data_IF_188893437271
#
_entry.id   IF_188893437271
#
_cell.length_a   1.000
_cell.length_b   1.000
_cell.length_c   1.000
_cell.angle_alpha   90.00
_cell.angle_beta   90.00
_cell.angle_gamma   90.00
#
_symmetry.space_group_name_H-M   'P 1'
#
loop_
_entity.id
_entity.type
_entity.pdbx_description
1 polymer ?
#
# COMPACT_ATOMS: atom_id res chain seq x y z
N UNK A 1 -23.53 24.01 3.46
CA UNK A 1 -22.66 23.95 4.60
C UNK A 1 -23.29 24.44 5.98
N UNK A 2 -22.65 24.17 6.97
CA UNK A 2 -23.21 23.90 8.03
C UNK A 2 -22.19 26.08 9.12
N UNK A 3 -22.31 26.99 8.80
CA UNK A 3 -21.89 27.94 9.34
C UNK A 3 -22.03 28.12 10.48
N UNK A 4 -22.42 27.26 11.87
CA UNK A 4 -22.49 27.10 12.99
C UNK A 4 -21.46 26.29 13.48
N UNK A 5 -20.45 25.26 12.75
CA UNK A 5 -19.57 24.42 12.55
C UNK A 5 -18.55 25.03 12.41
N UNK A 6 -17.38 25.50 13.24
CA UNK A 6 -16.35 25.43 13.72
C UNK A 6 -15.47 24.78 12.28
N UNK A 7 -15.09 25.64 11.27
CA UNK A 7 -14.41 24.82 10.06
C UNK A 7 -13.54 26.03 9.39
N UNK A 8 -12.49 25.27 9.07
CA UNK A 8 -10.87 26.29 8.72
C UNK A 8 -10.40 25.00 7.55
N UNK A 9 -9.72 26.20 6.19
CA UNK A 9 -9.18 25.41 5.70
C UNK A 9 -8.17 25.37 5.77
N UNK A 10 -7.21 24.70 5.66
CA UNK A 10 -5.19 24.47 5.97
C UNK A 10 -4.95 24.17 4.43
N UNK A 11 -4.39 24.84 4.12
CA UNK A 11 -3.24 24.70 3.03
C UNK A 11 -2.31 25.06 2.57
N UNK A 12 -0.93 23.50 2.03
CA UNK A 12 0.33 23.87 2.61
C UNK A 12 0.82 22.31 3.13
N UNK A 13 2.49 22.31 3.34
CA UNK A 13 3.33 21.60 3.99
C UNK A 13 3.38 21.95 5.33
N UNK A 14 3.32 21.60 6.41
CA UNK A 14 3.74 21.55 7.58
C UNK A 14 5.48 21.83 7.96
N UNK A 15 5.97 21.22 7.53
CA UNK A 15 7.91 20.91 8.06
C UNK A 15 8.50 20.55 6.98
N UNK A 16 9.52 20.84 6.39
CA UNK A 16 10.85 20.45 5.32
C UNK A 16 11.47 19.29 6.48
N UNK A 17 11.21 18.95 6.96
CA UNK A 17 11.72 17.79 8.23
C UNK A 17 11.06 16.49 8.42
N UNK A 18 9.35 16.41 7.85
CA UNK A 18 9.19 15.16 7.71
C UNK A 18 9.05 14.68 6.35
N UNK A 19 9.59 13.99 6.37
CA UNK A 19 9.96 13.04 4.50
C UNK A 19 8.87 12.36 4.02
N UNK A 20 7.82 12.02 4.91
CA UNK A 20 6.72 11.30 4.26
C UNK A 20 5.68 12.39 3.64
N UNK A 21 5.59 12.72 2.77
CA UNK A 21 4.60 13.87 1.48
C UNK A 21 2.89 13.79 2.66
N UNK A 22 2.54 12.79 2.93
CA UNK A 22 1.36 12.39 3.61
C UNK A 22 1.08 12.76 5.02
N UNK A 23 2.28 12.64 5.76
CA UNK A 23 2.20 12.67 7.26
C UNK A 23 2.16 13.97 7.09
N UNK A 24 2.99 15.07 6.21
CA UNK A 24 3.26 16.29 6.32
C UNK A 24 1.92 17.24 6.14
N UNK A 25 1.34 16.75 4.95
CA UNK A 25 -0.06 17.58 4.85
C UNK A 25 -1.00 17.03 5.88
N UNK A 26 -1.01 16.06 6.41
CA UNK A 26 -2.01 15.71 7.63
C UNK A 26 -1.82 16.59 8.86
N UNK A 27 -0.61 16.79 9.20
CA UNK A 27 -0.18 17.42 10.35
C UNK A 27 -0.84 18.98 10.77
N UNK A 28 -0.77 19.21 9.85
CA UNK A 28 -1.45 20.96 10.02
C UNK A 28 -2.55 20.51 10.81
N UNK A 29 -3.67 19.70 10.33
CA UNK A 29 -4.88 19.06 10.72
C UNK A 29 -4.99 18.39 11.73
N UNK A 30 -3.88 18.01 12.19
CA UNK A 30 -3.52 16.99 13.57
C UNK A 30 -3.77 18.23 14.47
N UNK A 31 -2.75 19.58 14.08
CA UNK A 31 -2.28 20.20 15.28
C UNK A 31 -3.11 20.83 15.64
N UNK A 32 -4.05 21.37 14.57
CA UNK A 32 -5.20 22.56 15.26
C UNK A 32 -6.63 21.62 15.99
N UNK A 33 -6.99 19.84 15.59
CA UNK A 33 -7.53 19.32 16.32
C UNK A 33 -8.48 19.35 17.34
N UNK A 34 -9.44 19.78 17.48
CA UNK A 34 -9.85 19.82 18.81
C UNK A 34 -10.66 18.98 19.37
N UNK A 35 -10.99 17.86 18.46
CA UNK A 35 -11.99 16.55 18.84
C UNK A 35 -11.04 15.68 19.03
N UNK A 36 -11.37 14.79 19.75
CA UNK A 36 -10.60 13.40 20.10
C UNK A 36 -10.18 12.46 19.01
N UNK A 37 -11.48 12.09 18.00
CA UNK A 37 -12.08 11.31 16.89
C UNK A 37 -11.34 12.53 15.68
N UNK A 38 -10.37 11.70 14.42
CA UNK A 38 -9.89 12.32 13.68
C UNK A 38 -10.35 11.71 12.44
N UNK A 39 -11.19 12.06 11.63
CA UNK A 39 -12.17 11.24 10.47
C UNK A 39 -13.32 10.95 10.63
N UNK A 40 -14.39 11.15 9.87
CA UNK A 40 -15.82 11.06 10.29
C UNK A 40 -16.47 10.46 9.30
N UNK A 41 -17.08 8.81 9.32
CA UNK A 41 -18.21 8.37 8.98
C UNK A 41 -18.59 7.81 9.83
N UNK A 42 -20.13 7.49 9.93
CA UNK A 42 -20.89 6.98 10.93
C UNK A 42 -20.95 5.77 11.41
N UNK A 43 -20.36 4.55 10.61
CA UNK A 43 -20.01 3.02 10.79
C UNK A 43 -18.71 3.60 11.29
N UNK A 44 -17.45 4.07 11.48
CA UNK A 44 -16.46 4.47 11.62
C UNK A 44 -16.77 4.92 13.54
N UNK A 45 -17.64 5.88 13.34
CA UNK A 45 -17.95 6.43 15.18
C UNK A 45 -18.21 5.05 16.15
N UNK A 46 -19.36 4.39 15.38
CA UNK A 46 -19.99 3.34 15.62
C UNK A 46 -18.99 2.43 16.51
N UNK A 47 -18.17 2.09 15.73
CA UNK A 47 -17.31 0.87 15.93
C UNK A 47 -16.30 1.50 16.54
N UNK A 48 -15.69 2.90 16.79
CA UNK A 48 -14.91 3.55 17.41
C UNK A 48 -15.35 3.61 18.80
N UNK A 49 -16.85 3.50 19.48
CA UNK A 49 -17.05 3.49 20.92
C UNK A 49 -16.69 2.14 21.76
N UNK A 50 -16.29 1.42 21.06
CA UNK A 50 -15.12 0.40 22.10
C UNK A 50 -14.18 0.89 22.15
N UNK A 51 -13.68 1.00 23.66
CA UNK A 51 -12.62 1.31 24.03
C UNK A 51 -11.29 0.38 23.53
N UNK A 52 -11.60 -0.70 23.52
CA UNK A 52 -10.82 -1.52 22.81
C UNK A 52 -10.05 -1.34 21.69
N UNK A 53 -11.05 -0.53 20.66
CA UNK A 53 -10.51 -0.04 19.17
C UNK A 53 -9.97 0.91 19.50
N UNK A 54 -8.91 1.46 18.72
CA UNK A 54 -7.82 1.97 18.58
C UNK A 54 -8.30 2.65 16.99
N UNK A 55 -8.05 1.82 16.28
CA UNK A 55 -8.30 2.10 14.72
C UNK A 55 -9.65 1.38 14.00
N UNK A 56 -10.40 2.22 13.39
CA UNK A 56 -11.10 1.90 12.00
C UNK A 56 -10.81 2.34 10.92
N UNK A 57 -10.98 0.85 10.09
CA UNK A 57 -10.50 1.51 8.67
C UNK A 57 -11.70 1.18 7.79
N UNK A 58 -11.20 1.14 6.42
CA UNK A 58 -12.18 0.72 5.45
C UNK A 58 -11.21 0.04 4.58
N UNK A 59 -11.52 -1.22 3.85
CA UNK A 59 -11.31 -1.75 2.51
C UNK A 59 -10.65 -0.94 1.55
N UNK A 60 -9.61 -0.73 0.81
CA UNK A 60 -9.42 -0.17 -0.47
C UNK A 60 -10.41 -0.31 -1.60
N UNK A 61 -11.24 0.22 -1.92
CA UNK A 61 -12.35 -0.52 -3.50
C UNK A 61 -12.91 1.06 -4.56
N UNK A 62 -11.95 0.17 -5.52
CA UNK A 62 -12.36 1.34 -6.66
C UNK A 62 -13.54 1.36 -7.12
N UNK A 63 -13.75 2.53 -7.92
CA UNK A 63 -15.39 3.30 -8.23
C UNK A 63 -15.43 2.43 -9.28
N UNK A 64 -16.82 2.08 -10.06
CA UNK A 64 -17.30 2.19 -11.38
C UNK A 64 -17.11 3.23 -12.20
N UNK A 65 -15.91 2.81 -13.14
CA UNK A 65 -15.41 3.73 -14.58
C UNK A 65 -15.08 2.86 -15.96
N UNK A 66 -15.61 2.95 -16.59
CA UNK A 66 -15.57 2.49 -18.17
C UNK A 66 -14.31 1.93 -18.90
N UNK A 67 -12.85 2.38 -17.81
CA UNK A 67 -11.99 1.42 -18.62
C UNK A 67 -11.74 0.46 -17.99
N UNK A 68 -10.90 -0.33 -18.82
CA UNK A 68 -10.26 -1.59 -18.34
C UNK A 68 -9.55 -1.64 -17.61
N UNK A 69 -8.28 -1.07 -17.53
CA UNK A 69 -7.50 -0.31 -16.26
C UNK A 69 -8.10 -0.46 -14.92
N UNK A 70 -9.39 -0.04 -14.87
CA UNK A 70 -10.25 0.21 -14.07
C UNK A 70 -10.89 -1.34 -13.33
N UNK A 71 -11.42 -1.75 -14.07
CA UNK A 71 -11.94 -3.46 -14.33
C UNK A 71 -11.01 -4.02 -13.40
N UNK A 72 -9.39 -4.58 -14.07
CA UNK A 72 -8.46 -4.98 -13.10
C UNK A 72 -8.19 -4.58 -12.08
N UNK A 73 -8.06 -3.06 -11.76
CA UNK A 73 -7.96 -2.63 -10.23
C UNK A 73 -9.22 -2.80 -9.39
N UNK A 74 -10.56 -2.77 -10.15
CA UNK A 74 -11.59 -3.22 -9.01
C UNK A 74 -11.53 -4.95 -8.55
N UNK A 75 -10.89 -5.64 -9.51
CA UNK A 75 -10.71 -6.99 -9.32
C UNK A 75 -9.57 -7.19 -8.49
N UNK A 76 -8.78 -6.32 -8.34
CA UNK A 76 -7.27 -6.56 -7.48
C UNK A 76 -7.77 -6.38 -6.47
N UNK A 77 -8.67 -5.16 -6.27
CA UNK A 77 -9.40 -4.86 -4.72
C UNK A 77 -10.03 -5.46 -3.99
N UNK A 78 -11.37 -5.67 -5.05
CA UNK A 78 -12.05 -6.19 -4.50
C UNK A 78 -11.88 -7.78 -4.43
N UNK A 79 -11.56 -8.72 -4.71
CA UNK A 79 -10.91 -9.66 -4.97
C UNK A 79 -9.72 -10.18 -3.75
N UNK A 80 -8.21 -9.80 -4.22
CA UNK A 80 -7.06 -10.00 -3.92
C UNK A 80 -6.78 -9.79 -2.32
N UNK A 81 -7.50 -7.91 -2.53
CA UNK A 81 -6.87 -7.29 -0.95
C UNK A 81 -7.93 -7.48 0.18
N UNK A 82 -9.50 -7.24 -0.61
CA UNK A 82 -10.88 -7.70 0.12
C UNK A 82 -10.54 -9.28 0.49
N UNK A 83 -10.15 -10.37 0.41
CA UNK A 83 -10.19 -11.75 0.55
C UNK A 83 -8.92 -11.80 1.69
N UNK A 84 -7.88 -10.74 1.65
CA UNK A 84 -6.87 -10.93 2.60
C UNK A 84 -7.48 -9.82 3.68
N UNK A 85 -7.69 -8.97 3.71
CA UNK A 85 -8.30 -7.90 4.84
C UNK A 85 -9.22 -8.43 5.59
N UNK A 86 -10.05 -9.16 4.96
CA UNK A 86 -11.37 -10.22 6.13
C UNK A 86 -10.81 -11.44 6.55
N UNK A 87 -9.93 -11.74 5.86
CA UNK A 87 -9.39 -13.13 6.55
C UNK A 87 -8.77 -12.56 8.04
N UNK A 88 -7.23 -11.78 7.44
CA UNK A 88 -6.53 -11.10 8.59
C UNK A 88 -7.25 -10.62 9.52
N UNK A 89 -8.11 -9.35 9.21
CA UNK A 89 -9.14 -9.01 10.48
C UNK A 89 -9.59 -10.04 11.12
N UNK A 90 -10.44 -11.18 10.57
CA UNK A 90 -10.92 -12.31 11.68
C UNK A 90 -10.06 -13.15 12.12
N UNK A 91 -8.54 -12.98 11.83
CA UNK A 91 -7.55 -13.70 13.01
C UNK A 91 -7.11 -13.25 14.24
N UNK A 92 -8.01 -11.28 13.60
CA UNK A 92 -7.00 -10.52 14.64
C UNK A 92 -5.79 -9.93 14.46
N UNK A 93 -5.54 -10.29 13.52
CA UNK A 93 -3.99 -10.14 12.85
C UNK A 93 -4.10 -8.16 12.31
N UNK A 94 -3.11 -7.42 12.58
CA UNK A 94 -3.54 -5.96 12.07
C UNK A 94 -2.78 -6.04 10.94
N UNK A 95 -3.94 -6.09 9.94
CA UNK A 95 -3.67 -5.64 8.33
C UNK A 95 -4.19 -4.74 7.88
N UNK A 96 -3.44 -3.26 7.83
CA UNK A 96 -4.11 -1.75 7.38
C UNK A 96 -3.68 -1.02 6.70
N UNK A 97 -4.02 -0.37 5.69
CA UNK A 97 -3.63 0.64 4.60
C UNK A 97 -4.42 1.53 4.68
N UNK A 98 -4.08 3.37 4.84
CA UNK A 98 -4.62 4.00 5.24
C UNK A 98 -5.28 4.95 4.04
N UNK A 99 -6.27 4.67 3.40
CA UNK A 99 -7.17 5.12 2.43
C UNK A 99 -8.03 5.93 3.06
N UNK A 100 -9.13 5.30 4.06
CA UNK A 100 -9.82 5.87 4.82
C UNK A 100 -9.73 5.35 6.12
N UNK A 101 -9.68 5.97 7.36
CA UNK A 101 -9.73 5.49 8.78
C UNK A 101 -9.92 6.18 9.62
N UNK A 102 -10.61 6.13 10.81
CA UNK A 102 -10.70 6.77 12.01
C UNK A 102 -10.11 6.54 12.77
N UNK A 103 -8.89 7.21 13.60
CA UNK A 103 -8.39 6.83 14.96
C UNK A 103 -8.70 7.85 16.14
N UNK A 104 -8.38 7.45 17.27
CA UNK A 104 -8.44 8.40 18.61
C UNK A 104 -7.11 9.00 18.68
N UNK A 105 -6.91 10.32 18.65
CA UNK A 105 -5.81 11.04 18.99
C UNK A 105 -5.26 10.79 20.03
N UNK A 106 -5.72 10.91 21.22
CA UNK A 106 -5.32 10.01 22.56
C UNK A 106 -4.09 8.89 22.48
N UNK A 107 -4.69 8.14 21.66
CA UNK A 107 -3.83 6.65 21.98
C UNK A 107 -2.41 7.12 20.45
N UNK A 108 -2.82 8.38 19.55
CA UNK A 108 -1.31 8.48 18.66
C UNK A 108 -0.75 9.72 19.52
N UNK A 109 -1.08 10.44 20.30
CA UNK A 109 -0.36 11.65 20.92
C UNK A 109 0.47 10.43 21.52
N UNK A 110 -0.07 9.43 22.74
CA UNK A 110 0.80 8.96 23.44
C UNK A 110 2.03 7.61 22.81
N UNK A 111 1.77 7.71 21.31
CA UNK A 111 2.78 7.43 20.11
C UNK A 111 4.25 8.45 19.93
N UNK A 112 3.77 9.40 20.97
CA UNK A 112 4.26 10.79 19.99
C UNK A 112 3.71 11.22 18.89
N UNK A 113 2.55 10.93 18.73
CA UNK A 113 1.85 12.19 17.43
C UNK A 113 1.93 11.44 16.27
N UNK A 114 1.49 12.07 15.49
CA UNK A 114 1.67 11.69 13.89
C UNK A 114 3.20 12.20 13.30
N UNK A 115 3.24 13.36 13.72
CA UNK A 115 5.05 13.69 13.61
C UNK A 115 6.39 12.10 13.63
N UNK A 116 6.17 11.20 14.34
CA UNK A 116 7.30 10.44 14.64
C UNK A 116 6.89 9.59 13.70
N UNK A 117 5.48 9.13 12.52
CA UNK A 117 5.66 8.77 12.20
C UNK A 117 6.22 8.91 10.50
N UNK A 118 6.56 10.00 10.76
CA UNK A 118 7.04 10.75 9.03
C UNK A 118 8.03 10.38 8.83
N UNK A 119 8.61 9.20 9.45
CA UNK A 119 9.65 8.43 8.95
C UNK A 119 9.38 7.32 7.97
N UNK A 120 8.20 6.92 7.89
CA UNK A 120 7.47 5.61 7.40
C UNK A 120 7.06 6.09 6.56
N UNK A 121 6.82 5.28 5.03
CA UNK A 121 5.96 5.54 3.59
C UNK A 121 4.75 5.01 4.08
N UNK A 122 4.89 4.16 4.57
CA UNK A 122 3.37 3.51 5.39
C UNK A 122 3.80 3.41 6.53
N UNK A 123 2.70 5.05 7.04
CA UNK A 123 3.24 5.38 8.09
C UNK A 123 1.56 4.97 8.93
N UNK A 124 0.54 4.91 8.31
CA UNK A 124 -1.05 3.72 8.36
C UNK A 124 -0.47 2.80 9.10
N UNK A 125 0.31 1.65 8.44
CA UNK A 125 0.63 0.38 9.23
C UNK A 125 1.29 0.53 10.36
N UNK A 126 2.64 1.11 10.24
CA UNK A 126 3.09 1.08 11.53
C UNK A 126 2.33 2.01 12.69
N UNK A 127 1.52 3.14 12.49
CA UNK A 127 0.52 3.49 13.88
C UNK A 127 -0.13 2.11 13.72
N UNK A 128 -1.10 1.13 13.30
CA UNK A 128 -1.82 0.55 13.81
C UNK A 128 -0.89 -1.18 14.03
N UNK A 129 -0.19 -0.99 13.85
CA UNK A 129 1.00 -1.71 14.66
C UNK A 129 1.36 -1.63 16.03
N UNK A 130 1.92 -0.97 16.13
CA UNK A 130 2.30 0.01 17.54
C UNK A 130 1.29 -0.28 18.78
N UNK A 131 -0.10 0.03 17.97
CA UNK A 131 -1.31 0.43 18.92
C UNK A 131 -2.08 -1.56 19.25
N UNK A 132 -1.65 -2.26 17.97
CA UNK A 132 -2.01 -3.36 18.02
C UNK A 132 -0.92 -4.25 18.79
N UNK A 133 0.08 -3.97 18.87
CA UNK A 133 1.44 -4.16 20.56
C UNK A 133 0.79 -3.80 21.46
N UNK A 134 0.31 -2.50 21.77
CA UNK A 134 -0.28 -2.11 22.92
C UNK A 134 -1.51 -2.96 23.53
N UNK A 135 -1.71 -4.07 22.89
CA UNK A 135 -3.47 -4.75 23.14
C UNK A 135 -4.87 -3.72 22.78
N UNK A 136 -4.45 -3.07 21.23
CA UNK A 136 -5.29 -2.66 21.05
C UNK A 136 -5.84 -3.28 19.53
N UNK A 137 -7.45 -2.90 19.30
CA UNK A 137 -8.11 -3.39 18.21
C UNK A 137 -8.04 -2.49 17.36
N UNK A 138 -7.70 -3.10 15.73
CA UNK A 138 -8.05 -2.51 14.78
C UNK A 138 -9.15 -3.03 13.41
N UNK A 139 -10.26 -2.66 13.43
CA UNK A 139 -11.15 -3.41 13.23
C UNK A 139 -11.08 -2.63 11.78
N UNK A 140 -12.60 -3.68 10.82
CA UNK A 140 -13.03 -3.33 9.38
C UNK A 140 -14.05 -2.36 9.19
N UNK A 141 -14.01 -1.08 8.71
CA UNK A 141 -15.72 -0.90 8.42
C UNK A 141 -16.59 -2.06 7.61
N UNK A 142 -18.10 -1.64 7.95
CA UNK A 142 -18.78 -2.39 6.65
C UNK A 142 -18.53 -1.89 5.49
N UNK A 143 -18.51 -0.85 5.45
CA UNK A 143 -18.21 -0.49 4.25
C UNK A 143 -16.76 0.09 3.08
N UNK A 144 -16.19 -0.28 2.41
CA UNK A 144 -15.17 -0.06 1.65
C UNK A 144 -14.81 1.62 1.01
N UNK A 145 -13.35 1.88 1.09
CA UNK A 145 -13.28 3.23 1.22
C UNK A 145 -13.24 3.22 -0.48
N UNK A 146 -14.11 4.00 -1.38
CA UNK A 146 -14.33 4.30 -2.65
C UNK A 146 -12.99 5.36 -3.16
N UNK A 147 -12.00 4.65 -3.84
CA UNK A 147 -11.08 5.21 -4.49
C UNK A 147 -11.68 5.30 -5.91
N UNK A 148 -11.22 6.32 -6.52
CA UNK A 148 -11.44 6.96 -7.65
C UNK A 148 -10.52 7.45 -8.02
N UNK A 149 -9.43 6.70 -9.07
CA UNK A 149 -8.29 7.11 -9.94
C UNK A 149 -8.68 7.36 -11.26
N UNK A 150 -8.31 8.88 -11.63
CA UNK A 150 -8.50 10.02 -12.78
C UNK A 150 -7.02 8.98 -13.89
N UNK A 151 -7.03 8.72 -15.15
CA UNK A 151 -6.45 8.40 -16.17
C UNK A 151 -5.30 7.39 -15.89
N UNK A 152 -6.23 5.98 -16.03
CA UNK A 152 -5.84 5.05 -15.40
C UNK A 152 -5.09 3.88 -16.86
N UNK A 153 -3.77 3.20 -16.94
CA UNK A 153 -3.48 2.69 -17.57
C UNK A 153 -2.80 1.44 -17.19
N UNK A 154 -2.53 0.40 -17.62
CA UNK A 154 -1.41 -1.06 -17.00
C UNK A 154 -0.55 -0.58 -16.47
N UNK A 155 0.58 -0.22 -17.09
CA UNK A 155 1.65 1.26 -16.45
C UNK A 155 1.51 1.26 -15.04
N UNK A 156 0.30 2.30 -14.73
CA UNK A 156 0.00 3.35 -13.74
C UNK A 156 -0.27 2.07 -12.77
N UNK A 157 -1.02 1.39 -12.92
CA UNK A 157 -1.58 0.02 -11.89
C UNK A 157 -0.30 -0.54 -11.63
N UNK A 158 0.84 -1.27 -12.59
CA UNK A 158 1.92 -2.05 -12.16
C UNK A 158 2.84 -1.23 -11.19
N UNK A 159 3.27 0.16 -11.52
CA UNK A 159 3.96 0.84 -10.76
C UNK A 159 2.98 0.90 -9.24
N UNK A 160 2.08 0.82 -9.48
CA UNK A 160 1.36 1.41 -8.03
C UNK A 160 1.46 0.22 -7.20
N UNK A 161 1.18 -1.04 -8.22
CA UNK A 161 1.40 -2.76 -7.22
C UNK A 161 2.90 -2.83 -6.58
N UNK A 162 3.88 -2.95 -7.43
CA UNK A 162 5.33 -2.99 -7.35
C UNK A 162 5.47 -2.27 -6.55
N UNK A 163 5.21 -0.94 -6.09
CA UNK A 163 5.34 0.07 -4.95
C UNK A 163 5.42 -0.49 -3.50
N UNK A 164 3.61 -0.87 -3.61
CA UNK A 164 3.14 -1.40 -2.51
C UNK A 164 3.71 -2.71 -2.16
N UNK A 165 4.52 -3.42 -3.18
CA UNK A 165 4.77 -4.65 -2.53
C UNK A 165 6.06 -4.00 -2.25
N UNK A 166 6.75 -3.66 -2.51
CA UNK A 166 8.04 -3.25 -2.05
C UNK A 166 8.41 -2.52 -0.74
N UNK A 167 7.18 -1.83 -0.32
CA UNK A 167 6.52 -1.53 0.66
C UNK A 167 6.88 -2.54 1.92
N UNK A 168 5.72 -3.50 1.49
CA UNK A 168 5.66 -4.59 2.20
C UNK A 168 6.96 -5.41 2.50
N UNK A 169 7.88 -5.79 1.35
CA UNK A 169 9.18 -6.53 1.36
C UNK A 169 10.14 -5.83 2.69
N UNK A 170 9.76 -4.93 2.67
CA UNK A 170 10.69 -3.81 3.79
C UNK A 170 10.11 -4.04 4.75
N UNK A 171 8.94 -3.53 5.14
CA UNK A 171 7.83 -3.91 6.84
C UNK A 171 7.76 -4.97 7.00
N UNK A 172 7.59 -6.11 6.39
CA UNK A 172 7.51 -7.60 6.60
C UNK A 172 7.79 -9.18 6.09
N UNK A 173 8.85 -8.95 5.76
CA UNK A 173 9.47 -9.14 4.97
C UNK A 173 9.01 -11.16 4.60
N UNK A 174 9.22 -11.62 5.62
CA UNK A 174 8.50 -12.96 5.58
C UNK A 174 7.06 -13.64 5.21
N UNK A 175 6.37 -12.32 5.36
CA UNK A 175 5.39 -13.13 5.43
C UNK A 175 5.00 -11.76 3.29
N UNK A 176 5.67 -10.93 2.69
CA UNK A 176 5.23 -11.00 1.80
C UNK A 176 6.36 -11.25 0.95
N UNK A 177 7.59 -12.15 1.24
CA UNK A 177 8.46 -13.22 0.30
C UNK A 177 7.83 -14.32 0.31
N UNK A 178 7.17 -15.10 1.00
CA UNK A 178 6.48 -16.77 1.34
C UNK A 178 5.44 -16.24 1.40
N UNK A 179 4.61 -16.02 2.48
CA UNK A 179 3.32 -15.93 2.43
C UNK A 179 2.44 -16.11 1.50
N UNK A 180 2.58 -14.34 1.20
CA UNK A 180 1.91 -14.11 -0.34
C UNK A 180 1.80 -14.55 -1.47
N UNK A 181 3.37 -15.07 -1.68
CA UNK A 181 2.81 -16.17 -3.32
C UNK A 181 2.71 -17.35 -3.24
N UNK A 182 2.64 -17.83 -2.04
CA UNK A 182 1.91 -19.03 -1.44
C UNK A 182 0.11 -18.88 -1.52
N UNK A 183 -0.16 -17.63 -1.29
CA UNK A 183 -1.46 -17.60 -1.33
C UNK A 183 -2.07 -17.20 -2.32
N UNK A 184 -1.35 -17.31 -3.58
CA UNK A 184 -2.07 -16.70 -4.79
C UNK A 184 -2.43 -17.49 -5.55
N UNK A 185 -3.23 -17.76 -6.09
CA UNK A 185 -4.50 -18.58 -6.96
C UNK A 185 -3.92 -19.94 -7.65
N UNK A 186 -2.56 -19.31 -8.53
CA UNK A 186 -2.20 -20.69 -9.86
C UNK A 186 -1.19 -21.14 -8.61
N UNK A 187 -0.19 -20.81 -7.68
CA UNK A 187 1.07 -21.58 -7.17
C UNK A 187 0.47 -22.37 -6.19
N UNK A 188 -0.87 -21.91 -5.37
CA UNK A 188 -1.73 -22.20 -4.44
C UNK A 188 -2.84 -23.65 -5.22
N UNK A 189 -3.17 -23.24 -6.10
CA UNK A 189 -4.10 -24.21 -6.89
C UNK A 189 -2.82 -25.91 -7.40
N UNK A 190 -1.22 -25.39 -7.86
CA UNK A 190 -0.32 -26.07 -8.34
C UNK A 190 0.12 -27.15 -7.26
N UNK A 191 0.09 -26.59 -5.72
CA UNK A 191 0.40 -27.23 -4.77
C UNK A 191 -0.99 -27.74 -4.14
N UNK A 192 -1.82 -27.75 -4.53
CA UNK A 192 -3.15 -28.33 -3.97
C UNK A 192 -3.49 -29.60 -4.78
N UNK A 193 -3.26 -29.40 -6.07
CA UNK A 193 -3.32 -30.21 -7.01
C UNK A 193 -2.30 -31.56 -7.02
N UNK A 194 -1.49 -31.09 -6.66
CA UNK A 194 0.14 -32.05 -6.35
C UNK A 194 -0.59 -32.87 -4.99
N UNK A 195 -0.76 -32.15 -4.09
CA UNK A 195 -1.44 -32.98 -2.84
C UNK A 195 -2.65 -33.88 -2.89
N UNK A 196 -3.36 -33.45 -3.13
CA UNK A 196 -4.89 -34.48 -3.54
C UNK A 196 -3.58 -35.16 -4.54
N UNK A 197 -3.30 -35.74 -5.93
CA UNK A 197 -2.71 -36.58 -6.44
C UNK A 197 -1.82 -37.51 -6.04
N UNK A 198 -0.87 -37.21 -4.68
CA UNK A 198 -0.16 -37.65 -3.64
C UNK A 198 -0.66 -38.68 -2.89
N UNK A 199 -2.14 -37.70 -1.87
CA UNK A 199 -2.67 -38.56 -1.36
C UNK A 199 -3.62 -39.35 -1.92
N UNK A 200 -4.40 -38.72 -3.04
CA UNK A 200 -5.86 -39.52 -3.24
C UNK A 200 -5.68 -40.05 -4.64
N UNK A 201 -4.51 -39.83 -5.38
CA UNK A 201 -4.13 -40.36 -6.97
C UNK A 201 -5.27 -39.70 -7.72
N UNK A 202 -5.94 -38.48 -7.15
CA UNK A 202 -6.63 -37.56 -8.34
C UNK A 202 -5.69 -37.33 -9.47
N UNK A 203 -6.48 -36.84 -10.79
CA UNK A 203 -5.95 -36.27 -11.54
C UNK A 203 -5.67 -35.19 -11.56
N UNK A 204 -4.05 -34.37 -11.31
CA UNK A 204 -3.95 -33.30 -11.35
C UNK A 204 -4.00 -32.06 -12.20
N UNK A 205 -4.19 -32.35 -13.46
CA UNK A 205 -5.18 -31.27 -14.31
C UNK A 205 -6.75 -31.40 -13.88
N UNK A 206 -7.17 -32.01 -13.29
CA UNK A 206 -8.48 -32.13 -13.22
C UNK A 206 -8.55 -31.31 -11.50
N UNK A 207 -7.82 -31.60 -10.79
CA UNK A 207 -7.79 -31.01 -9.77
C UNK A 207 -7.54 -29.45 -9.93
N UNK A 208 -6.74 -29.26 -10.50
CA UNK A 208 -5.87 -27.92 -10.70
C UNK A 208 -7.20 -27.33 -11.37
N UNK A 209 -7.45 -27.96 -12.16
CA UNK A 209 -8.81 -27.07 -13.29
C UNK A 209 -9.95 -26.90 -12.00
N UNK A 210 -10.75 -27.83 -11.16
CA UNK A 210 -11.32 -27.67 -10.10
C UNK A 210 -11.53 -26.49 -9.25
N UNK A 211 -10.03 -26.25 -8.95
CA UNK A 211 -9.15 -25.06 -8.20
C UNK A 211 -9.81 -23.87 -9.07
N UNK A 212 -8.87 -23.69 -10.17
CA UNK A 212 -9.11 -22.13 -10.34
C UNK A 212 -10.80 -22.17 -10.90
N UNK A 213 -11.66 -22.86 -11.40
CA UNK A 213 -13.07 -22.75 -11.70
C UNK A 213 -13.86 -22.50 -10.39
N UNK A 214 -13.48 -23.10 -9.35
CA UNK A 214 -14.30 -22.79 -7.62
C UNK A 214 -13.45 -21.18 -7.34
N UNK A 215 -11.78 -20.95 -7.88
CA UNK A 215 -11.62 -19.63 -7.46
C UNK A 215 -12.43 -18.79 -7.87
N UNK A 216 -12.17 -18.47 -8.84
CA UNK A 216 -13.14 -17.81 -10.76
C UNK A 216 -14.08 -17.44 -9.71
N UNK A 217 -15.29 -18.10 -9.44
CA UNK A 217 -16.53 -18.35 -8.73
C UNK A 217 -16.61 -17.36 -7.57
N UNK A 218 -15.60 -18.13 -6.61
CA UNK A 218 -15.52 -17.17 -5.07
C UNK A 218 -14.78 -15.67 -5.27
N UNK A 219 -14.13 -15.92 -5.89
CA UNK A 219 -13.61 -14.11 -6.44
C UNK A 219 -14.59 -13.49 -6.76
N UNK A 220 -15.87 -13.88 -7.49
CA UNK A 220 -16.87 -13.07 -8.50
C UNK A 220 -17.78 -12.99 -7.28
N UNK A 221 -18.11 -13.68 -6.10
CA UNK A 221 -19.01 -13.58 -5.42
C UNK A 221 -18.90 -12.75 -4.85
N UNK A 222 -17.36 -12.71 -3.49
CA UNK A 222 -16.29 -11.80 -3.25
C UNK A 222 -16.64 -10.26 -3.51
N UNK A 223 -16.29 -9.97 -4.97
CA UNK A 223 -16.42 -8.86 -5.21
C UNK A 223 -17.60 -8.02 -5.30
N UNK A 224 -18.93 -8.62 -5.81
CA UNK A 224 -19.94 -8.56 -5.46
C UNK A 224 -20.57 -8.28 -4.25
N UNK A 225 -19.99 -9.07 -3.52
CA UNK A 225 -20.29 -8.75 -1.37
C UNK A 225 -19.77 -7.29 -1.32
N UNK A 226 -18.65 -7.12 -2.05
CA UNK A 226 -17.50 -6.14 -1.51
C UNK A 226 -18.21 -4.38 -2.17
N UNK A 227 -18.47 -4.60 -3.67
CA UNK A 227 -19.30 -3.51 -4.34
C UNK A 227 -20.91 -3.55 -3.22
N UNK A 228 -21.45 -4.56 -3.01
CA UNK A 228 -22.62 -3.85 -2.43
C UNK A 228 -24.48 -3.90 -3.42
N UNK A 229 -23.34 -4.92 -4.47
CA UNK A 229 -24.67 -5.10 -5.72
C UNK A 229 -24.10 -5.36 -7.00
N UNK A 230 -24.96 -4.95 -8.01
CA UNK A 230 -24.36 -5.63 -9.54
C UNK A 230 -23.16 -5.08 -9.93
N UNK A 231 -22.03 -5.71 -10.52
CA UNK A 231 -20.96 -5.20 -11.19
C UNK A 231 -21.31 -4.57 -12.36
N UNK A 232 -21.16 -3.63 -12.80
CA UNK A 232 -21.18 -2.78 -13.82
C UNK A 232 -20.03 -3.22 -15.39
N UNK A 233 -20.03 -4.20 -15.45
CA UNK A 233 -19.03 -4.79 -16.65
C UNK A 233 -19.69 -6.72 -16.91
N UNK A 234 -19.60 -6.89 -17.95
CA UNK A 234 -19.93 -8.23 -18.31
C UNK A 234 -19.20 -9.30 -17.87
N UNK A 235 -19.19 -10.27 -17.97
CA UNK A 235 -18.57 -11.87 -17.59
C UNK A 235 -17.65 -11.90 -18.46
N UNK A 236 -17.42 -11.71 -19.37
CA UNK A 236 -16.21 -11.67 -20.52
C UNK A 236 -15.23 -10.57 -20.20
N UNK A 237 -15.48 -9.09 -19.56
CA UNK A 237 -14.46 -8.64 -19.12
C UNK A 237 -13.77 -8.53 -17.56
N UNK A 238 -14.85 -9.64 -16.82
CA UNK A 238 -14.41 -9.67 -15.34
C UNK A 238 -13.28 -10.67 -15.73
N UNK A 239 -13.68 -11.93 -16.61
CA UNK A 239 -12.76 -13.05 -16.88
C UNK A 239 -11.71 -12.49 -17.61
N UNK A 240 -11.68 -11.67 -18.42
CA UNK A 240 -10.26 -11.03 -19.20
C UNK A 240 -9.10 -10.25 -17.84
N UNK A 241 -10.42 -9.56 -17.11
CA UNK A 241 -9.63 -9.12 -16.08
C UNK A 241 -8.71 -9.70 -14.41
N UNK A 242 -9.31 -10.63 -14.73
CA UNK A 242 -9.47 -11.86 -13.54
C UNK A 242 -7.54 -11.69 -14.13
N UNK A 243 -7.46 -12.72 -15.05
CA UNK A 243 -6.46 -13.13 -15.74
C UNK A 243 -5.50 -12.09 -16.07
N UNK A 244 -5.58 -11.37 -16.35
CA UNK A 244 -4.78 -10.21 -16.28
C UNK A 244 -3.74 -9.29 -14.83
N UNK A 245 -4.95 -9.91 -14.23
CA UNK A 245 -4.71 -9.85 -12.25
C UNK A 245 -3.40 -10.75 -11.99
N UNK A 246 -3.68 -12.05 -12.10
CA UNK A 246 -3.05 -13.23 -12.10
C UNK A 246 -1.61 -12.97 -12.98
N UNK A 247 -1.73 -12.73 -14.04
CA UNK A 247 -0.35 -12.25 -14.68
C UNK A 247 0.37 -11.21 -13.92
N UNK A 248 -0.28 -10.12 -13.61
CA UNK A 248 0.54 -8.76 -13.50
C UNK A 248 0.72 -9.44 -12.09
N UNK A 249 0.66 -10.03 -10.94
CA UNK A 249 0.53 -10.02 -9.96
C UNK A 249 2.38 -10.79 -9.72
N UNK A 250 2.48 -12.52 -10.52
CA UNK A 250 3.89 -12.72 -10.79
C UNK A 250 4.74 -11.40 -11.29
N UNK A 251 4.78 -10.46 -12.38
CA UNK A 251 5.13 -9.75 -13.16
C UNK A 251 5.80 -8.93 -11.18
N UNK A 252 4.62 -8.00 -10.99
CA UNK A 252 4.71 -7.27 -10.01
C UNK A 252 5.98 -7.73 -9.03
N UNK A 253 5.53 -9.49 -8.31
CA UNK A 253 6.07 -9.80 -7.65
C UNK A 253 7.79 -9.73 -8.20
N UNK A 254 7.82 -10.17 -9.55
CA UNK A 254 10.13 -10.64 -9.73
C UNK A 254 10.32 -9.13 -10.00
N UNK A 255 9.53 -7.58 -9.97
CA UNK A 255 10.00 -7.06 -10.44
C UNK A 255 9.98 -5.55 -9.40
N UNK A 256 9.44 -6.45 -8.27
CA UNK A 256 9.16 -5.74 -6.82
C UNK A 256 10.54 -6.27 -6.15
N UNK A 257 11.33 -7.47 -6.16
CA UNK A 257 12.33 -8.31 -5.71
C UNK A 257 13.57 -7.53 -6.36
N UNK A 258 13.44 -7.08 -7.51
CA UNK A 258 14.78 -6.80 -8.31
C UNK A 258 15.20 -5.30 -7.88
N UNK A 259 14.35 -4.61 -7.15
CA UNK A 259 15.02 -3.35 -6.98
C UNK A 259 13.96 -3.05 -5.18
N UNK A 260 14.08 -4.13 -4.12
CA UNK A 260 13.09 -3.84 -3.09
C UNK A 260 13.54 -3.19 -2.37
N UNK A 261 14.62 -2.10 -2.47
CA UNK A 261 14.46 -1.21 -1.43
C UNK A 261 14.48 -0.09 -1.72
N UNK A 262 14.21 0.37 -3.17
CA UNK A 262 13.81 1.58 -3.89
C UNK A 262 12.67 1.87 -4.64
N UNK A 263 11.94 2.73 -3.73
CA UNK A 263 10.47 3.46 -4.04
C UNK A 263 10.61 4.26 -4.61
N UNK A 264 9.63 5.03 -5.93
CA UNK A 264 9.29 6.02 -6.13
C UNK A 264 7.91 6.18 -5.84
N UNK A 265 7.88 7.82 -5.29
CA UNK A 265 6.79 8.69 -5.27
C UNK A 265 6.50 9.81 -5.46
N UNK A 266 5.60 10.48 -6.65
CA UNK A 266 5.52 11.91 -6.81
C UNK A 266 7.17 11.97 -7.69
N UNK A 267 7.61 13.39 -7.12
CA UNK A 267 8.73 13.55 -8.09
C UNK A 267 10.20 12.85 -7.12
N UNK A 268 9.86 11.99 -5.99
CA UNK A 268 10.67 11.93 -4.90
C UNK A 268 11.04 10.21 -4.86
N UNK A 269 12.42 10.13 -4.61
CA UNK A 269 12.66 8.40 -4.45
C UNK A 269 13.53 8.47 -3.55
N UNK A 270 12.87 7.64 -2.55
CA UNK A 270 13.30 7.04 -1.29
C UNK A 270 13.82 5.49 -1.48
N UNK A 271 14.87 5.40 -0.39
CA UNK A 271 15.58 4.11 -0.08
C UNK A 271 14.99 3.54 1.04
N UNK A 272 14.46 2.06 0.87
CA UNK A 272 13.92 1.54 2.21
C UNK A 272 14.35 1.26 2.47
N UNK A 273 14.84 0.83 3.90
CA UNK A 273 15.74 0.56 5.43
C UNK A 273 14.44 -0.82 5.64
N UNK A 274 15.17 -2.09 6.28
CA UNK A 274 14.62 -2.94 6.31
C UNK A 274 13.61 -2.32 8.26
N UNK A 275 12.69 -2.82 8.33
CA UNK A 275 11.14 -1.68 9.08
C UNK A 275 11.34 -0.83 8.80
N UNK A 276 10.96 -0.49 7.25
CA UNK A 276 10.10 0.13 6.73
C UNK A 276 10.67 1.66 6.76
N UNK A 277 11.53 1.98 7.64
CA UNK A 277 12.35 3.78 7.79
C UNK A 277 12.91 4.06 6.50
N UNK A 278 12.39 5.23 5.99
CA UNK A 278 12.71 5.95 4.92
C UNK A 278 13.84 6.93 4.72
N UNK A 279 15.10 7.20 3.95
CA UNK A 279 15.98 7.29 3.56
C UNK A 279 16.17 7.78 2.61
N UNK A 280 16.24 9.44 2.03
CA UNK A 280 16.34 10.11 0.98
C UNK A 280 17.74 9.37 -0.10
N UNK A 281 17.60 9.30 -1.19
CA UNK A 281 18.37 8.51 -1.96
C UNK A 281 18.75 10.61 -2.85
N UNK A 282 20.31 10.84 -1.88
CA UNK A 282 20.86 12.15 -2.76
C UNK A 282 20.85 11.72 -4.49
N UNK A 283 19.88 13.09 -5.09
CA UNK A 283 20.35 13.30 -6.33
C UNK A 283 22.29 13.52 -6.49
N UNK A 284 22.68 12.17 -6.91
CA UNK A 284 23.74 12.42 -7.71
C UNK A 284 23.41 13.22 -8.73
N UNK A 285 23.96 14.80 -8.24
CA UNK A 285 24.53 15.69 -9.45
C UNK A 285 25.21 15.32 -10.25
N UNK A 286 25.23 14.52 -11.45
CA UNK A 286 26.28 14.06 -12.23
C UNK A 286 26.27 15.62 -12.91
N UNK A 287 26.64 16.69 -12.49
CA UNK A 287 27.11 17.56 -12.96
C UNK A 287 28.69 18.08 -12.78
N UNK A 288 29.61 17.22 -12.28
CA UNK A 288 31.21 17.37 -11.64
C UNK A 288 31.34 15.98 -12.96
N UNK A 289 31.34 15.81 -14.07
CA UNK A 289 32.46 15.10 -14.96
C UNK A 289 32.24 15.36 -16.53
N UNK A 290 32.78 16.73 -16.42
CA UNK A 290 33.32 17.67 -17.68
C UNK A 290 34.11 18.50 -17.59
N UNK A 291 35.04 18.55 -16.81
CA UNK A 291 36.28 19.71 -16.73
C UNK A 291 36.80 19.34 -16.04
N UNK A 292 38.05 17.83 -16.83
CA UNK A 292 38.94 17.19 -16.63
C UNK A 292 39.75 17.24 -17.80
N UNK A 293 39.43 18.09 -18.63
CA UNK A 293 40.71 18.53 -20.06
C UNK A 293 41.06 19.78 -19.58
N UNK A 294 41.90 20.05 -18.56
CA UNK A 294 42.98 21.17 -18.77
C UNK A 294 44.26 19.70 -18.86
N UNK A 295 45.26 20.67 -19.88
CA UNK A 295 46.13 20.53 -19.84
C UNK A 295 47.39 20.37 -18.56
N UNK A 296 48.36 20.24 -18.51
CA UNK A 296 49.45 20.71 -16.84
C UNK A 296 49.94 21.55 -17.67
N UNK A 297 50.32 22.77 -17.24
CA UNK A 297 51.31 23.57 -17.55
C UNK A 297 52.62 23.46 -16.57
N UNK A 298 53.77 23.05 -17.38
CA UNK A 298 54.87 22.74 -17.36
C UNK A 298 55.37 23.67 -16.47
N UNK A 299 55.83 23.68 -14.65
CA UNK A 299 56.78 24.65 -14.02
C UNK A 299 57.95 23.94 -13.82
N UNK A 300 58.81 24.45 -14.84
CA UNK A 300 60.30 24.25 -14.38
C UNK A 300 60.85 25.49 -14.02
N UNK A 301 61.02 25.47 -12.79
CA UNK A 301 62.40 25.68 -12.28
C UNK A 301 63.29 27.04 -12.97
N UNK A 302 63.44 27.99 -12.39
CA UNK A 302 64.76 29.03 -12.18
C UNK A 302 64.40 29.77 -10.96
N UNK A 303 65.95 29.59 -9.84
CA UNK A 303 66.09 29.84 -8.55
C UNK A 303 67.00 31.52 -8.77
N UNK A 304 67.11 32.29 -7.83
CA UNK A 304 67.71 33.96 -7.47
C UNK A 304 67.23 34.78 -7.67
N UNK A 305 67.50 35.79 -7.21
CA UNK A 305 68.05 36.44 -6.12
C UNK A 305 68.04 37.19 -4.99
N UNK A 306 68.45 37.63 -4.14
CA UNK A 306 68.96 38.72 -2.92
C UNK A 306 67.43 40.26 -3.59
N UNK A 307 66.87 40.62 -2.77
CA UNK A 307 67.28 41.69 -1.23
C UNK A 307 66.37 42.04 -0.42
#
# INVERSE_FOLDING_TARGET
MFPQVDSKLLVGQESDTVLNPMVNNMLKGYNVAKHELIWILQDLVTKSMDPKVAIVHQIPFFTDHPSFTNIVDKICSGCYLSRNYIALNTLGVSCFTGMSYLIKKPLLDDLGGLKNYGMYLAEDYFISDHLHERGYKVVLSCWPAQQNIANTNLQVYRNRMVRWLRLRLNMIPHIAMVIEPLNETLLLGCLSALALNYHFQCSVLLAFSAHILLWLILDRILLGCVQGGPLRFGTLQYLAGWFVKEVTVLLVFFEGLANMHFVTWGPRTYYLKWGGVISHVAKNDNRASNNSNALPVNSSRKESTKT
#
